data_IF_870309745847
#
_entry.id   IF_870309745847
#
_cell.length_a   1.000
_cell.length_b   1.000
_cell.length_c   1.000
_cell.angle_alpha   90.00
_cell.angle_beta   90.00
_cell.angle_gamma   90.00
#
_symmetry.space_group_name_H-M   'P 1'
#
loop_
_entity.id
_entity.type
_entity.pdbx_description
1 polymer ?
#
# COMPACT_ATOMS: atom_id res chain seq x y z
N UNK A 1 -6.59 -3.16 12.25
CA UNK A 1 -6.06 -3.94 11.58
C UNK A 1 -5.79 -3.81 10.40
N UNK A 2 -4.54 -4.26 9.72
CA UNK A 2 -3.85 -3.99 8.58
C UNK A 2 -3.45 -5.15 8.50
N UNK A 3 -3.78 -5.71 6.61
CA UNK A 3 -3.61 -6.89 5.45
C UNK A 3 -2.60 -6.09 4.87
N UNK A 4 -1.66 -6.88 4.64
CA UNK A 4 -0.36 -6.56 3.39
C UNK A 4 -0.50 -7.28 2.68
N UNK A 5 -1.00 -7.24 1.43
CA UNK A 5 -1.03 -8.30 0.38
C UNK A 5 0.19 -8.22 -0.56
N UNK A 6 1.09 -8.99 -1.01
CA UNK A 6 2.75 -9.23 -1.73
C UNK A 6 2.24 -10.27 -2.54
N UNK A 7 2.17 -9.60 -4.06
CA UNK A 7 2.31 -10.31 -5.16
C UNK A 7 3.76 -10.44 -5.47
N UNK A 8 4.93 -11.83 -4.98
CA UNK A 8 5.70 -12.11 -5.60
C UNK A 8 5.69 -12.98 -6.47
N UNK A 9 5.81 -13.06 -7.57
CA UNK A 9 5.79 -14.27 -8.65
C UNK A 9 6.15 -15.02 -8.18
N UNK A 10 5.55 -16.41 -8.38
CA UNK A 10 4.35 -16.86 -8.84
C UNK A 10 3.45 -17.03 -7.50
N UNK A 11 3.88 -16.17 -6.49
CA UNK A 11 3.03 -16.97 -4.90
C UNK A 11 2.28 -15.88 -4.63
N UNK A 12 1.09 -15.26 -3.83
CA UNK A 12 0.49 -14.61 -3.28
C UNK A 12 0.90 -14.47 -1.61
N UNK A 13 1.30 -13.57 -1.04
CA UNK A 13 1.64 -13.49 0.46
C UNK A 13 0.61 -12.42 0.89
N UNK A 14 0.37 -12.87 2.28
CA UNK A 14 -0.63 -11.83 2.85
C UNK A 14 -0.03 -11.87 4.15
N UNK A 15 0.32 -10.87 4.75
CA UNK A 15 0.50 -10.74 6.21
C UNK A 15 -0.54 -9.72 7.42
N UNK A 16 -1.16 -10.10 7.82
CA UNK A 16 -2.66 -9.62 8.54
C UNK A 16 -1.99 -9.26 9.96
N UNK A 17 -1.72 -7.73 10.10
CA UNK A 17 -1.27 -7.35 11.27
C UNK A 17 -2.51 -7.06 12.38
N UNK A 18 -2.90 -7.96 13.14
CA UNK A 18 -3.57 -7.66 14.43
C UNK A 18 -3.70 -6.93 15.45
N UNK A 19 -4.08 -5.25 15.31
CA UNK A 19 -3.55 -4.84 16.32
C UNK A 19 -5.01 -5.03 17.11
N UNK A 20 -5.14 -5.63 18.54
CA UNK A 20 -6.21 -5.87 19.75
C UNK A 20 -6.87 -4.23 19.71
N UNK A 21 -6.90 -2.82 19.25
CA UNK A 21 -7.07 -2.22 19.55
C UNK A 21 -7.23 -1.10 18.31
N UNK A 22 -8.44 0.13 18.38
CA UNK A 22 -8.36 1.04 17.04
C UNK A 22 -7.27 1.93 17.02
N UNK A 23 -6.29 2.67 15.96
CA UNK A 23 -5.34 3.36 16.04
C UNK A 23 -5.23 4.20 14.85
N UNK A 24 -4.76 5.51 15.41
CA UNK A 24 -4.81 6.28 13.89
C UNK A 24 -3.48 6.32 13.59
N UNK A 25 -3.09 5.82 11.94
CA UNK A 25 -2.05 5.17 11.68
C UNK A 25 -1.65 6.68 10.57
N UNK A 26 -0.42 7.12 11.05
CA UNK A 26 0.25 8.60 10.47
C UNK A 26 1.11 8.07 9.04
N UNK A 27 2.10 6.78 9.75
CA UNK A 27 2.60 5.93 8.29
C UNK A 27 3.08 4.55 8.37
N UNK A 28 2.91 4.09 7.16
CA UNK A 28 2.98 2.57 7.37
C UNK A 28 4.47 2.78 6.43
N UNK A 29 5.78 1.78 7.21
CA UNK A 29 7.12 1.52 6.36
C UNK A 29 7.25 0.25 6.43
N UNK A 30 7.45 -0.61 5.11
CA UNK A 30 7.92 -1.58 4.99
C UNK A 30 9.14 -1.61 4.20
N UNK A 31 9.88 -2.27 4.65
CA UNK A 31 11.43 -2.20 4.79
C UNK A 31 11.83 -3.75 4.34
N UNK A 32 12.26 -4.05 2.84
CA UNK A 32 12.60 -5.00 2.57
C UNK A 32 13.82 -5.46 2.09
N UNK A 33 14.11 -6.46 3.20
CA UNK A 33 15.93 -7.01 3.22
C UNK A 33 15.85 -7.63 1.27
N UNK A 34 14.70 -8.16 1.14
CA UNK A 34 15.49 -9.23 -0.78
C UNK A 34 14.61 -7.49 -1.37
N UNK A 35 15.01 -7.83 -2.71
CA UNK A 35 14.20 -7.19 -3.97
C UNK A 35 12.89 -6.96 -3.62
N UNK A 36 11.96 -5.63 -4.25
CA UNK A 36 10.84 -5.41 -3.53
C UNK A 36 10.03 -6.18 -5.16
N UNK A 37 8.65 -6.61 -4.29
CA UNK A 37 8.14 -7.34 -5.55
C UNK A 37 7.34 -6.51 -6.36
N UNK A 38 6.95 -7.43 -7.33
CA UNK A 38 6.53 -6.61 -8.31
C UNK A 38 4.99 -6.03 -8.36
N UNK A 39 4.34 -6.05 -7.08
CA UNK A 39 3.41 -5.59 -7.02
C UNK A 39 2.77 -6.14 -5.55
N UNK A 40 2.36 -4.92 -4.73
CA UNK A 40 1.87 -4.98 -3.77
C UNK A 40 0.62 -4.48 -3.32
N UNK A 41 0.04 -4.25 -1.93
CA UNK A 41 -1.33 -3.83 -1.71
C UNK A 41 -1.19 -3.81 -0.08
N UNK A 42 -1.51 -2.16 0.30
CA UNK A 42 -2.27 -2.52 1.28
C UNK A 42 -3.68 -2.28 2.12
N UNK A 43 -4.05 -2.59 2.85
CA UNK A 43 -5.62 -3.11 3.32
C UNK A 43 -5.54 -2.37 4.61
N UNK A 44 -6.83 -1.53 4.95
CA UNK A 44 -7.09 -1.51 6.23
C UNK A 44 -8.49 -2.12 6.52
N UNK A 45 -8.49 -2.10 7.96
CA UNK A 45 -9.68 -2.52 8.14
C UNK A 45 -9.82 -1.72 9.85
N UNK A 46 -11.24 -1.27 10.07
CA UNK A 46 -11.21 -0.46 10.91
C UNK A 46 -12.24 -0.73 12.18
N UNK A 47 -12.74 -2.13 11.99
CA UNK A 47 -13.05 -3.30 13.03
C UNK A 47 -13.01 -4.69 13.39
N UNK A 48 -12.93 -5.44 13.84
CA UNK A 48 -13.46 -6.87 13.29
C UNK A 48 -14.52 -7.25 13.08
N UNK A 49 -14.60 -7.54 12.23
CA UNK A 49 -16.05 -8.23 11.38
C UNK A 49 -16.01 -6.95 10.09
N UNK A 50 -15.57 -6.00 9.85
CA UNK A 50 -15.80 -5.05 8.36
C UNK A 50 -14.90 -5.58 7.60
N UNK A 51 -15.35 -5.26 6.22
CA UNK A 51 -14.48 -5.39 5.20
C UNK A 51 -13.34 -5.20 4.99
N UNK A 52 -12.29 -5.52 4.27
CA UNK A 52 -10.85 -4.76 4.22
C UNK A 52 -10.95 -3.88 3.33
N UNK A 53 -10.68 -2.50 3.63
CA UNK A 53 -10.24 -1.56 2.65
C UNK A 53 -9.71 -1.38 1.83
N UNK A 54 -9.44 -1.55 0.81
CA UNK A 54 -8.15 -0.70 0.03
C UNK A 54 -7.53 0.63 1.10
N UNK A 55 -6.16 0.48 1.03
CA UNK A 55 -5.29 1.74 1.35
C UNK A 55 -4.92 2.63 0.30
N UNK A 56 -3.58 1.72 -0.56
CA UNK A 56 -2.67 1.90 -1.20
C UNK A 56 -2.40 0.78 -1.80
N UNK A 57 -2.51 1.00 -3.55
CA UNK A 57 -1.63 0.26 -4.33
C UNK A 57 -0.45 0.67 -4.51
N UNK A 58 0.49 -0.61 -5.14
CA UNK A 58 2.07 -0.47 -5.44
C UNK A 58 1.83 -1.55 -6.76
N UNK A 59 3.08 -0.95 -7.53
CA UNK A 59 2.55 -1.98 -9.15
C UNK A 59 3.35 -1.31 -10.23
N UNK A 60 3.89 -1.75 -10.77
CA UNK A 60 4.46 -1.14 -12.12
C UNK A 60 3.59 -1.18 -13.24
N UNK A 61 2.50 -2.66 -12.67
CA UNK A 61 1.53 -2.29 -13.93
C UNK A 61 0.52 -1.87 -13.21
N UNK A 62 -0.03 -0.88 -12.59
CA UNK A 62 -1.16 -0.49 -11.95
C UNK A 62 -2.28 -0.91 -12.91
N UNK A 63 -2.21 -0.70 -14.39
CA UNK A 63 -3.79 -0.45 -15.05
C UNK A 63 -3.95 -2.17 -15.66
N UNK A 64 -2.70 -3.32 -15.28
CA UNK A 64 -3.11 -4.45 -15.53
C UNK A 64 -3.42 -5.07 -14.12
N UNK A 65 -2.69 -4.85 -13.52
CA UNK A 65 -2.92 -5.47 -12.41
C UNK A 65 -4.23 -5.38 -11.53
N UNK A 66 -4.05 -3.99 -11.17
CA UNK A 66 -5.49 -3.16 -10.66
C UNK A 66 -6.78 -2.74 -11.01
N UNK A 67 -6.20 -2.51 -12.80
CA UNK A 67 -7.27 -1.84 -13.15
C UNK A 67 -7.34 -0.46 -12.93
N UNK A 68 -5.97 0.06 -11.99
CA UNK A 68 -6.11 1.34 -11.52
C UNK A 68 -4.80 2.53 -12.38
N UNK A 69 -5.21 3.63 -12.63
CA UNK A 69 -4.83 4.53 -13.52
C UNK A 69 -2.95 4.47 -12.39
N UNK A 70 -1.99 4.92 -13.28
CA UNK A 70 -1.06 5.16 -12.03
C UNK A 70 -1.32 6.59 -11.88
N UNK A 71 -1.07 7.09 -10.94
CA UNK A 71 -1.49 8.45 -9.94
C UNK A 71 -0.81 7.77 -8.53
N UNK A 72 -0.16 9.58 -8.52
CA UNK A 72 0.36 9.32 -7.07
C UNK A 72 0.07 10.99 -6.62
N UNK A 73 -1.11 11.57 -7.20
CA UNK A 73 -1.46 12.25 -6.41
C UNK A 73 -3.16 12.26 -5.42
N UNK A 74 -3.57 12.57 -4.59
CA UNK A 74 -4.99 12.52 -3.96
C UNK A 74 -5.65 13.77 -4.68
N UNK A 75 -6.80 14.10 -5.55
CA UNK A 75 -7.18 15.17 -5.48
C UNK A 75 -8.30 15.72 -4.54
N UNK A 76 -8.08 16.63 -4.40
CA UNK A 76 -8.81 16.96 -2.69
C UNK A 76 -10.21 16.67 -3.40
N UNK A 77 -10.54 15.74 -2.53
CA UNK A 77 -12.42 15.19 -2.22
C UNK A 77 -11.95 13.65 -2.27
N UNK A 78 -11.15 13.37 -2.65
CA UNK A 78 -10.84 11.62 -2.67
C UNK A 78 -10.19 10.95 -1.58
N UNK A 79 -9.67 11.81 -0.54
CA UNK A 79 -9.30 11.22 0.78
C UNK A 79 -9.28 10.03 1.28
N UNK A 80 -10.26 8.92 0.62
CA UNK A 80 -10.54 7.65 1.07
C UNK A 80 -10.26 6.48 -0.07
N UNK A 81 -10.10 7.05 -1.03
CA UNK A 81 -9.55 6.59 -2.45
C UNK A 81 -8.20 5.27 -2.21
N UNK A 82 -8.29 3.82 -2.50
CA UNK A 82 -6.89 3.55 -2.41
C UNK A 82 -6.16 3.69 -4.11
N UNK A 83 -5.02 4.50 -4.26
CA UNK A 83 -4.60 5.20 -5.29
C UNK A 83 -3.44 3.78 -6.04
N UNK A 84 -2.74 4.32 -7.13
CA UNK A 84 -1.88 3.06 -7.53
C UNK A 84 -0.66 3.80 -7.73
N UNK A 85 0.67 3.35 -7.56
CA UNK A 85 1.60 4.06 -7.87
C UNK A 85 3.10 3.21 -7.94
N UNK A 86 3.55 3.84 -9.55
CA UNK A 86 4.61 2.77 -10.26
C UNK A 86 6.29 3.62 -9.55
N UNK A 87 6.17 4.86 -8.68
CA UNK A 87 7.24 5.52 -8.36
C UNK A 87 8.13 4.52 -7.50
N UNK A 88 8.30 3.57 -7.32
CA UNK A 88 9.11 2.66 -6.03
C UNK A 88 8.27 0.85 -6.95
N UNK A 89 8.59 0.99 -8.03
CA UNK A 89 8.49 -0.26 -9.18
C UNK A 89 10.18 -0.51 -9.58
N UNK A 90 10.97 0.37 -9.51
CA UNK A 90 12.70 0.33 -9.52
C UNK A 90 12.86 -0.39 -8.71
N UNK A 91 13.62 -1.91 -9.44
CA UNK A 91 14.72 -2.54 -8.89
C UNK A 91 15.87 -1.83 -8.14
N UNK A 92 16.02 -0.65 -7.84
CA UNK A 92 16.85 0.25 -7.16
C UNK A 92 16.39 1.13 -6.07
N UNK A 93 16.79 0.55 -4.50
CA UNK A 93 18.05 -0.14 -4.58
C UNK A 93 17.91 -1.52 -4.54
N UNK A 94 18.72 -2.85 -4.95
CA UNK A 94 18.68 -4.42 -4.56
C UNK A 94 18.99 -4.51 -3.34
N UNK A 95 18.75 -3.57 -2.58
CA UNK A 95 18.93 -4.22 -1.00
C UNK A 95 18.62 -3.02 -0.39
N UNK A 96 17.38 -3.31 0.75
CA UNK A 96 16.83 -2.05 1.79
C UNK A 96 16.16 -1.15 0.96
N UNK A 97 15.40 -1.65 0.33
CA UNK A 97 14.20 -1.11 -0.40
C UNK A 97 13.30 -0.18 0.81
N UNK A 98 13.24 0.50 0.86
CA UNK A 98 12.31 1.24 2.24
C UNK A 98 10.77 2.00 1.25
N UNK A 99 9.69 1.35 1.89
CA UNK A 99 8.52 2.24 1.34
C UNK A 99 8.10 2.86 2.54
N UNK A 100 7.77 4.11 2.50
CA UNK A 100 7.25 4.52 3.57
C UNK A 100 6.05 5.03 2.65
N UNK A 101 5.35 4.44 2.73
CA UNK A 101 3.27 4.94 3.05
C UNK A 101 3.49 6.06 3.82
N UNK A 102 2.62 7.16 3.68
CA UNK A 102 2.51 8.39 4.68
C UNK A 102 0.98 8.24 4.09
N UNK A 103 -0.52 8.13 5.63
CA UNK A 103 -1.68 8.34 5.09
C UNK A 103 -2.01 9.92 5.15
N UNK A 104 -0.78 10.97 5.02
CA UNK A 104 -0.83 12.38 5.37
C UNK A 104 0.06 13.12 3.92
N UNK A 105 0.54 12.10 3.28
CA UNK A 105 1.37 12.32 1.96
C UNK A 105 0.63 12.07 0.58
N UNK A 106 0.83 13.61 0.10
CA UNK A 106 -0.13 14.20 -0.93
C UNK A 106 -1.87 14.44 -0.80
N UNK A 107 -2.24 14.44 0.44
CA UNK A 107 -3.05 15.42 0.95
C UNK A 107 -3.32 16.53 1.68
N UNK A 108 -3.88 17.48 1.11
CA UNK A 108 -3.73 18.97 1.11
C UNK A 108 -4.83 19.70 2.46
N UNK A 109 -5.15 18.44 2.93
CA UNK A 109 -5.91 18.60 4.50
C UNK A 109 -5.04 18.50 5.80
N UNK A 110 -3.66 18.44 5.85
CA UNK A 110 -2.44 18.82 6.70
C UNK A 110 -2.70 19.90 6.76
#
# INVERSE_FOLDING_TARGET
MFCLFFNIVPYIHHWDFLLGKTFDITYVRLKFYTSRPESFAIFKRTRPGNDWVPYQYYSATCRSTYGLNDTSFVTYGDETRALCTSEFSDISPLTGGNVAFSTLEGRPSA
#
